data_IF_985724606873
#
_entry.id   IF_985724606873
#
_cell.length_a   1.000
_cell.length_b   1.000
_cell.length_c   1.000
_cell.angle_alpha   90.00
_cell.angle_beta   90.00
_cell.angle_gamma   90.00
#
_symmetry.space_group_name_H-M   'P 1'
#
loop_
_entity.id
_entity.type
_entity.pdbx_description
1 polymer ?
#
# COMPACT_ATOMS: atom_id res chain seq x y z
N UNK A 1 -3.29 -14.34 47.78
CA UNK A 1 -4.03 -13.71 46.71
C UNK A 1 -2.94 -13.11 45.99
N UNK A 2 -1.98 -12.30 47.04
CA UNK A 2 -0.67 -11.98 45.60
C UNK A 2 -0.30 -12.32 44.51
N UNK A 3 -0.10 -13.81 44.64
CA UNK A 3 0.61 -14.90 43.41
C UNK A 3 -0.34 -14.25 42.09
N UNK A 4 -1.77 -14.65 42.15
CA UNK A 4 -2.78 -14.85 41.34
C UNK A 4 -2.82 -12.89 40.58
N UNK A 5 -2.60 -12.17 41.56
CA UNK A 5 -2.28 -10.82 41.63
C UNK A 5 -1.89 -10.26 40.09
N UNK A 6 -0.71 -11.12 40.60
CA UNK A 6 0.94 -10.53 39.65
C UNK A 6 0.55 -11.35 38.24
N UNK A 7 0.12 -12.75 38.40
CA UNK A 7 0.16 -13.44 37.15
C UNK A 7 -1.20 -12.45 36.46
N UNK A 8 -2.09 -12.15 36.94
CA UNK A 8 -3.43 -11.05 35.83
C UNK A 8 -2.72 -9.72 35.90
N UNK A 9 -1.86 -9.13 36.09
CA UNK A 9 -1.14 -7.62 35.73
C UNK A 9 -0.07 -8.18 34.48
N UNK A 10 0.31 -9.25 34.86
CA UNK A 10 1.38 -9.43 33.97
C UNK A 10 0.92 -10.10 32.38
N UNK A 11 -0.03 -10.48 32.48
CA UNK A 11 -1.14 -10.48 31.44
C UNK A 11 -1.66 -9.21 30.97
N UNK A 12 -2.31 -8.43 31.66
CA UNK A 12 -2.52 -7.39 30.86
C UNK A 12 -1.88 -6.56 30.05
N UNK A 13 -0.25 -6.70 30.46
CA UNK A 13 0.92 -5.76 30.43
C UNK A 13 0.94 -6.56 29.24
N UNK A 14 0.68 -8.02 28.92
CA UNK A 14 1.03 -8.58 27.42
C UNK A 14 0.09 -8.31 26.58
N UNK A 15 -1.16 -8.74 26.71
CA UNK A 15 -2.20 -8.05 25.69
C UNK A 15 -1.82 -6.31 25.52
N UNK A 16 -1.57 -5.32 26.49
CA UNK A 16 -1.72 -4.07 26.37
C UNK A 16 -0.59 -4.42 25.41
N UNK A 17 0.44 -4.61 25.11
CA UNK A 17 2.04 -4.63 24.30
C UNK A 17 1.41 -5.15 23.29
N UNK A 18 0.86 -6.42 22.59
CA UNK A 18 0.23 -6.25 21.47
C UNK A 18 -1.01 -5.65 20.69
N UNK A 19 -1.46 -4.03 21.94
CA UNK A 19 -2.67 -3.73 20.88
C UNK A 19 -2.42 -2.41 20.62
N UNK A 20 -0.75 -1.85 20.77
CA UNK A 20 -0.36 -0.57 20.39
C UNK A 20 1.01 -0.70 19.38
N UNK A 21 0.49 -0.01 18.43
CA UNK A 21 1.83 0.33 17.35
C UNK A 21 1.80 -1.14 16.44
N UNK A 22 1.81 -2.69 17.02
CA UNK A 22 2.24 -3.89 15.85
C UNK A 22 1.22 -4.41 15.28
N UNK A 23 0.10 -3.78 15.07
CA UNK A 23 -1.13 -4.58 14.66
C UNK A 23 -1.32 -4.00 13.39
N UNK A 24 -1.27 -2.93 12.71
CA UNK A 24 -1.18 -2.06 11.61
C UNK A 24 -0.58 -3.01 10.61
N UNK A 25 0.83 -3.01 11.00
CA UNK A 25 2.09 -4.01 10.31
C UNK A 25 1.87 -5.42 10.23
N UNK A 26 1.57 -5.67 11.17
CA UNK A 26 1.00 -7.23 11.42
C UNK A 26 -0.05 -7.41 10.51
N UNK A 27 -1.62 -7.05 10.29
CA UNK A 27 -2.21 -6.85 9.29
C UNK A 27 -2.22 -6.53 8.03
N UNK A 28 -1.36 -5.71 7.40
CA UNK A 28 -1.07 -5.29 6.11
C UNK A 28 0.01 -6.32 5.43
N UNK A 29 0.84 -7.11 6.09
CA UNK A 29 1.58 -8.29 5.86
C UNK A 29 0.96 -9.85 5.73
N UNK A 30 -0.82 -9.78 6.54
CA UNK A 30 -1.41 -10.72 6.87
C UNK A 30 -2.37 -10.61 4.95
N UNK A 31 -2.66 -9.07 4.91
CA UNK A 31 -3.25 -9.09 3.65
C UNK A 31 -2.33 -8.89 2.57
N UNK A 32 -1.33 -8.18 2.56
CA UNK A 32 -0.28 -8.79 1.22
C UNK A 32 -0.26 -10.07 0.98
N UNK A 33 0.11 -10.86 1.89
CA UNK A 33 0.24 -12.47 1.71
C UNK A 33 -1.21 -13.01 1.06
N UNK A 34 -2.49 -12.50 1.71
CA UNK A 34 -3.65 -12.87 1.03
C UNK A 34 -3.75 -12.63 -0.03
N UNK A 35 -3.55 -11.46 -0.76
CA UNK A 35 -3.65 -11.08 -2.25
C UNK A 35 -3.12 -11.34 -3.32
N UNK A 36 -1.49 -11.63 -2.45
CA UNK A 36 -0.86 -12.48 -3.42
C UNK A 36 -0.82 -13.82 -4.02
N UNK A 37 -1.42 -14.64 -2.88
CA UNK A 37 -1.65 -15.92 -2.69
C UNK A 37 -3.29 -15.66 -3.93
N UNK A 38 -3.95 -15.07 -3.75
CA UNK A 38 -5.51 -14.68 -4.78
C UNK A 38 -4.62 -14.28 -5.81
N UNK A 39 -3.70 -13.45 -6.13
CA UNK A 39 -3.23 -13.25 -7.67
C UNK A 39 -2.36 -14.14 -8.52
N UNK A 40 -1.87 -14.70 -7.68
CA UNK A 40 -0.48 -15.91 -7.46
C UNK A 40 -1.59 -17.38 -8.30
N UNK A 41 -2.90 -17.56 -7.78
CA UNK A 41 -3.99 -18.53 -8.33
C UNK A 41 -4.73 -18.02 -9.49
N UNK A 42 -4.93 -16.73 -9.55
CA UNK A 42 -5.95 -15.93 -10.35
C UNK A 42 -5.15 -16.12 -11.95
N UNK A 43 -3.46 -15.75 -11.90
CA UNK A 43 -3.05 -15.23 -13.12
C UNK A 43 -1.84 -16.34 -13.05
N UNK A 44 -1.88 -17.68 -12.26
CA UNK A 44 -0.76 -18.08 -12.05
C UNK A 44 0.87 -18.13 -12.95
N UNK A 45 0.83 -16.59 -12.04
CA UNK A 45 2.25 -16.42 -12.28
C UNK A 45 2.34 -15.43 -11.19
N UNK A 46 4.19 -15.94 -10.81
CA UNK A 46 4.55 -15.11 -9.29
C UNK A 46 4.08 -13.39 -9.00
N UNK A 47 3.83 -13.18 -7.93
CA UNK A 47 3.51 -11.79 -7.67
C UNK A 47 3.64 -11.76 -6.54
N UNK A 48 4.13 -10.30 -6.02
CA UNK A 48 4.33 -9.33 -5.09
C UNK A 48 3.84 -8.17 -4.58
N UNK A 49 3.41 -8.37 -3.40
CA UNK A 49 2.37 -7.09 -3.26
C UNK A 49 3.19 -6.63 -1.65
N UNK A 50 3.19 -5.09 -1.65
CA UNK A 50 3.55 -4.77 -0.86
C UNK A 50 2.45 -3.35 -0.65
N UNK A 51 1.93 -3.55 0.82
CA UNK A 51 1.06 -2.28 1.34
C UNK A 51 1.80 -1.20 2.67
N UNK A 52 1.95 -0.26 2.02
CA UNK A 52 2.84 0.83 3.28
C UNK A 52 2.16 2.08 3.00
N UNK A 53 1.48 2.31 4.21
CA UNK A 53 0.97 3.32 4.78
C UNK A 53 -0.35 4.24 3.97
N UNK A 54 -0.59 3.06 3.32
CA UNK A 54 -1.69 3.17 1.97
C UNK A 54 -1.38 3.55 0.38
N UNK A 55 0.17 3.05 0.35
CA UNK A 55 0.46 2.82 -1.05
C UNK A 55 0.58 1.58 -1.08
N UNK A 56 0.06 1.59 -2.45
CA UNK A 56 -0.18 -0.42 -2.77
C UNK A 56 1.03 -0.15 -3.74
N UNK A 57 1.68 -1.33 -3.68
CA UNK A 57 2.83 -1.87 -4.83
C UNK A 57 2.34 -3.19 -5.27
N UNK A 58 2.00 -3.51 -6.65
CA UNK A 58 1.66 -5.15 -7.21
C UNK A 58 3.44 -4.73 -8.25
N UNK A 59 3.94 -6.04 -7.90
CA UNK A 59 4.80 -6.48 -8.79
C UNK A 59 4.65 -7.52 -9.63
N UNK A 60 4.89 -7.88 -10.97
CA UNK A 60 4.71 -9.51 -11.45
C UNK A 60 6.03 -9.60 -12.30
N UNK A 61 5.85 -10.77 -13.02
CA UNK A 61 6.96 -10.69 -13.92
C UNK A 61 7.15 -10.14 -15.01
N UNK A 62 5.85 -9.65 -15.78
CA UNK A 62 5.57 -8.80 -16.80
C UNK A 62 5.79 -7.42 -16.25
N UNK A 63 5.87 -6.92 -15.08
CA UNK A 63 5.91 -5.34 -14.78
C UNK A 63 5.49 -4.95 -13.10
N UNK A 64 5.46 -3.68 -13.29
CA UNK A 64 5.10 -3.01 -11.71
C UNK A 64 3.49 -2.45 -11.44
N UNK A 65 2.68 -2.36 -10.88
CA UNK A 65 1.79 -1.11 -10.96
C UNK A 65 1.85 -0.37 -9.30
N UNK A 66 1.78 0.63 -9.23
CA UNK A 66 2.10 1.90 -8.31
C UNK A 66 0.67 2.63 -7.90
N UNK A 67 0.07 2.30 -6.63
CA UNK A 67 -0.98 3.32 -6.42
C UNK A 67 -0.60 3.89 -5.59
N UNK A 68 -0.60 5.45 -5.27
CA UNK A 68 0.19 5.63 -4.46
C UNK A 68 -0.69 7.11 -3.93
N UNK A 69 -1.19 6.95 -2.69
CA UNK A 69 -1.73 8.35 -2.30
C UNK A 69 -1.32 9.57 -2.58
N UNK A 70 -0.73 10.08 -3.26
CA UNK A 70 -0.58 11.85 -2.95
C UNK A 70 -1.14 12.55 -4.10
N UNK A 71 -0.86 13.58 -3.41
CA UNK A 71 -1.49 14.89 -3.94
C UNK A 71 -0.48 15.68 -5.32
N UNK A 72 0.73 14.82 -5.44
CA UNK A 72 1.58 15.45 -6.11
C UNK A 72 1.91 15.03 -7.28
N UNK A 73 2.22 15.98 -8.55
CA UNK A 73 2.69 15.46 -9.71
C UNK A 73 4.03 14.32 -9.89
N UNK A 74 3.37 13.29 -10.59
CA UNK A 74 4.17 11.95 -10.49
C UNK A 74 6.04 12.42 -10.73
N UNK A 75 6.91 12.72 -10.03
CA UNK A 75 8.33 13.00 -10.26
C UNK A 75 9.12 12.04 -11.43
N UNK A 76 8.46 11.08 -11.47
CA UNK A 76 8.54 10.42 -13.06
C UNK A 76 7.91 10.12 -14.31
N UNK A 77 7.06 11.05 -14.01
CA UNK A 77 6.11 11.70 -14.99
C UNK A 77 7.09 11.75 -16.34
N UNK A 78 7.07 11.41 -17.78
CA UNK A 78 7.44 11.76 -19.12
C UNK A 78 7.71 13.35 -19.05
N UNK A 79 8.68 14.18 -19.27
CA UNK A 79 9.36 15.59 -19.52
C UNK A 79 8.49 16.24 -20.67
N UNK A 80 8.04 15.68 -21.65
CA UNK A 80 7.45 16.16 -22.44
C UNK A 80 5.69 16.23 -22.35
N UNK A 81 5.36 16.18 -20.87
CA UNK A 81 3.85 15.66 -20.95
C UNK A 81 4.13 16.72 -19.91
N UNK A 82 3.03 18.35 -20.13
CA UNK A 82 2.74 19.23 -19.32
C UNK A 82 2.16 18.92 -18.29
N UNK A 83 2.41 19.67 -17.24
CA UNK A 83 1.56 19.57 -15.67
C UNK A 83 0.54 20.24 -16.16
N UNK A 84 -0.81 19.96 -15.83
CA UNK A 84 -2.36 20.27 -15.65
C UNK A 84 -2.04 21.32 -14.26
N UNK A 85 -2.63 22.37 -14.57
CA UNK A 85 -2.14 23.25 -13.08
C UNK A 85 -3.85 23.84 -12.98
N UNK A 86 -4.69 23.54 -13.42
CA UNK A 86 -6.53 24.05 -13.26
C UNK A 86 -7.30 23.29 -12.29
N UNK A 87 -6.19 22.85 -11.27
CA UNK A 87 -7.11 21.87 -10.21
C UNK A 87 -6.21 21.14 -9.16
N UNK A 88 -6.94 20.47 -8.28
CA UNK A 88 -5.95 19.77 -7.13
C UNK A 88 -5.91 18.64 -7.45
N UNK A 89 -4.34 18.02 -7.51
CA UNK A 89 -4.32 16.21 -7.74
C UNK A 89 -5.21 15.71 -6.64
N UNK A 90 -5.74 14.58 -6.41
CA UNK A 90 -6.80 13.82 -5.72
C UNK A 90 -5.55 12.50 -5.60
N UNK A 91 -5.33 11.94 -6.53
CA UNK A 91 -4.73 10.63 -6.65
C UNK A 91 -4.06 10.32 -7.69
N UNK A 92 -2.77 9.39 -8.04
CA UNK A 92 -2.05 9.16 -8.96
C UNK A 92 -1.36 7.50 -9.20
N UNK A 93 -2.11 6.90 -10.15
CA UNK A 93 -1.68 5.84 -10.03
C UNK A 93 -0.59 5.87 -11.18
N UNK A 94 0.63 4.60 -11.09
CA UNK A 94 1.46 4.75 -12.45
C UNK A 94 1.85 3.13 -12.35
N UNK A 95 2.22 2.66 -12.83
CA UNK A 95 2.39 1.04 -13.93
C UNK A 95 3.43 1.15 -15.18
N UNK A 96 3.98 0.14 -14.78
CA UNK A 96 4.93 -0.05 -15.98
C UNK A 96 4.34 -1.78 -16.11
N UNK A 97 4.51 -2.04 -17.66
CA UNK A 97 4.27 -3.19 -18.49
C UNK A 97 4.13 -3.60 -19.65
N UNK A 98 5.61 -4.48 -19.94
CA UNK A 98 5.53 -5.13 -21.53
C UNK A 98 6.42 -3.51 -21.88
N UNK A 99 7.51 -2.97 -21.19
CA UNK A 99 8.31 -1.78 -21.82
C UNK A 99 7.40 -0.71 -21.85
N UNK A 100 5.57 -0.48 -21.48
CA UNK A 100 4.56 0.61 -21.60
C UNK A 100 5.15 1.03 -20.13
N UNK A 101 4.88 2.21 -20.09
CA UNK A 101 4.82 2.99 -18.98
C UNK A 101 3.70 4.13 -19.10
N UNK A 102 2.95 3.91 -17.93
CA UNK A 102 0.76 4.84 -18.07
C UNK A 102 1.20 5.45 -16.24
N UNK A 103 0.33 6.21 -16.77
CA UNK A 103 0.11 7.27 -15.03
C UNK A 103 -1.41 7.44 -15.41
N UNK A 104 -2.26 6.99 -14.17
CA UNK A 104 -3.91 8.18 -14.46
C UNK A 104 -3.45 8.82 -13.22
N UNK A 105 -3.91 10.35 -13.19
CA UNK A 105 -3.83 11.51 -12.45
C UNK A 105 -5.19 12.03 -12.45
N UNK A 106 -5.55 11.94 -11.50
CA UNK A 106 -7.09 12.25 -10.94
C UNK A 106 -7.09 13.73 -10.03
N UNK A 107 -7.85 14.34 -11.06
CA UNK A 107 -7.87 16.08 -10.20
C UNK A 107 -9.71 16.23 -9.81
N UNK A 108 -9.44 17.04 -8.80
CA UNK A 108 -10.76 17.68 -8.18
C UNK A 108 -10.54 19.39 -8.47
N UNK A 109 -11.85 19.81 -8.09
CA UNK A 109 -11.83 21.51 -8.36
C UNK A 109 -11.37 22.13 -9.27
N UNK A 110 -11.61 21.35 -10.19
CA UNK A 110 -11.08 22.00 -11.81
C UNK A 110 -12.53 22.95 -11.57
N UNK A 111 -11.85 24.33 -12.59
CA UNK A 111 -12.87 25.37 -12.33
C UNK A 111 -13.50 25.55 -13.37
#
# INVERSE_FOLDING_TARGET
MLPRLLICLALTVAIAAFAGCGKKQADEKLAERMTEEMLEQASGQKTDVDMKDGDITIKTETGEVKMVATSQWPADMFDVVPRFEYGTIERVHSGSESGLRKFNVWYKDVP
#
